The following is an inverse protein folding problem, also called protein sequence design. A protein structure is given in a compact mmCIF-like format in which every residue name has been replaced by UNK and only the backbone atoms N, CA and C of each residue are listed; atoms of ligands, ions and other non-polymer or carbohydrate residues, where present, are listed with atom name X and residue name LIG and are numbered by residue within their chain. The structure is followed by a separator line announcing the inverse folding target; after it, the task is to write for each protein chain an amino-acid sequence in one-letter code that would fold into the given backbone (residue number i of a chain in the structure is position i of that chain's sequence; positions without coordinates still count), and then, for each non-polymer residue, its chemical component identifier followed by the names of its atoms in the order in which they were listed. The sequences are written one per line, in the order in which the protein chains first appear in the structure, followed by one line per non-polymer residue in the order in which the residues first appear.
data_IF_745142287630
#
_entry.id   IF_745142287630
#
_cell.length_a   1.000
_cell.length_b   1.000
_cell.length_c   1.000
_cell.angle_alpha   90.00
_cell.angle_beta   90.00
_cell.angle_gamma   90.00
#
_symmetry.space_group_name_H-M   'P 1'
#
loop_
_entity.id
_entity.type
_entity.pdbx_description
1 polymer ?
#
# COMPACT_ATOMS: atom_id res chain seq x y z
N UNK A 1 -16.58 6.47 -3.80
CA UNK A 1 -15.13 6.80 -3.82
C UNK A 1 -13.89 6.19 -2.82
N UNK A 2 -14.17 5.00 -2.48
CA UNK A 2 -13.28 4.47 -1.40
C UNK A 2 -11.50 4.23 -1.65
N UNK A 3 -11.10 4.56 -1.41
CA UNK A 3 -9.35 4.54 -1.33
C UNK A 3 -8.68 3.54 -0.28
N UNK A 4 -8.34 2.90 -1.19
CA UNK A 4 -7.50 1.58 -0.37
C UNK A 4 -6.16 1.92 -0.49
N UNK A 5 -5.71 1.71 0.85
CA UNK A 5 -4.30 2.58 1.08
C UNK A 5 -3.24 1.15 2.13
N UNK A 6 -2.28 0.54 1.43
CA UNK A 6 -1.59 -0.19 2.27
C UNK A 6 0.02 -0.04 1.59
N UNK A 7 0.59 -0.90 2.56
CA UNK A 7 2.24 -0.78 2.40
C UNK A 7 2.95 -2.07 2.29
N UNK A 8 3.87 -2.68 1.69
CA UNK A 8 4.44 -3.91 1.42
C UNK A 8 5.79 -3.76 0.55
N UNK A 9 6.46 -4.86 0.92
CA UNK A 9 8.04 -5.02 0.60
C UNK A 9 8.42 -5.23 -0.93
N UNK A 10 7.25 -5.70 -1.76
CA UNK A 10 7.11 -6.23 -2.89
C UNK A 10 6.27 -5.96 -3.80
N UNK A 11 6.56 -4.97 -4.78
CA UNK A 11 5.71 -4.87 -5.49
C UNK A 11 4.73 -5.80 -7.02
N UNK A 12 5.63 -6.66 -7.17
CA UNK A 12 4.89 -7.85 -7.67
C UNK A 12 3.94 -8.32 -7.24
N UNK A 13 4.11 -8.51 -5.66
CA UNK A 13 2.74 -9.44 -4.47
C UNK A 13 1.46 -8.38 -4.52
N UNK A 14 2.18 -7.19 -4.37
CA UNK A 14 0.87 -6.09 -4.60
C UNK A 14 -0.02 -6.00 -5.63
N UNK A 15 0.70 -6.24 -6.77
CA UNK A 15 0.09 -6.46 -8.15
C UNK A 15 -0.78 -7.47 -8.11
N UNK A 16 -0.46 -9.08 -7.85
CA UNK A 16 -1.44 -9.85 -8.02
C UNK A 16 -2.53 -9.93 -6.55
N UNK A 17 -1.83 -9.09 -5.24
CA UNK A 17 -3.20 -8.96 -4.25
C UNK A 17 -4.48 -8.23 -4.57
N UNK A 18 -4.06 -7.65 -5.41
CA UNK A 18 -5.00 -6.40 -6.07
C UNK A 18 -5.53 -7.19 -7.41
N UNK A 19 -4.61 -7.96 -8.26
CA UNK A 19 -5.48 -8.71 -9.06
C UNK A 19 -6.53 -9.39 -9.06
N UNK A 20 -6.51 -10.29 -7.54
CA UNK A 20 -7.41 -11.37 -6.88
C UNK A 20 -8.12 -10.43 -6.51
N UNK A 21 -7.95 -9.22 -5.88
CA UNK A 21 -9.39 -8.43 -5.34
C UNK A 21 -9.85 -8.02 -6.41
N UNK A 22 -9.75 -8.33 -7.77
CA UNK A 22 -10.80 -7.57 -8.74
C UNK A 22 -10.75 -6.03 -9.08
N UNK A 23 -9.18 -5.52 -8.90
CA UNK A 23 -9.23 -4.28 -8.43
C UNK A 23 -8.62 -3.71 -10.20
N UNK A 24 -8.64 -4.74 -11.23
CA UNK A 24 -8.13 -4.35 -12.51
C UNK A 24 -8.18 -3.05 -13.11
N UNK A 25 -9.28 -2.09 -12.83
CA UNK A 25 -9.43 -1.00 -13.36
C UNK A 25 -9.00 0.38 -12.36
N UNK A 26 -8.68 -0.05 -10.92
CA UNK A 26 -7.98 0.79 -10.61
C UNK A 26 -6.37 1.68 -10.92
N UNK A 27 -5.93 2.78 -10.74
CA UNK A 27 -4.98 3.19 -11.11
C UNK A 27 -3.78 2.96 -9.74
N UNK A 28 -3.08 1.90 -9.83
CA UNK A 28 -2.33 1.50 -8.55
C UNK A 28 -0.75 2.79 -8.49
N UNK A 29 -0.92 3.21 -7.35
CA UNK A 29 -0.24 4.21 -7.09
C UNK A 29 0.66 3.77 -6.48
N UNK A 30 2.45 3.11 -6.59
CA UNK A 30 3.23 2.89 -5.59
C UNK A 30 3.61 4.62 -5.49
N UNK A 31 4.42 4.40 -4.06
CA UNK A 31 5.09 5.88 -3.25
C UNK A 31 5.81 5.17 -2.51
N UNK A 32 7.59 5.54 -2.35
CA UNK A 32 8.57 5.05 -1.84
C UNK A 32 9.96 5.11 -2.64
N UNK A 33 11.29 4.29 -2.47
CA UNK A 33 11.05 3.05 -1.57
C UNK A 33 11.64 3.92 0.03
N UNK A 34 10.65 3.54 1.14
CA UNK A 34 10.76 3.87 2.44
C UNK A 34 12.07 2.80 2.67
N UNK A 35 12.76 4.14 3.45
CA UNK A 35 13.84 2.64 4.38
C UNK A 35 13.70 1.97 5.46
N UNK A 36 12.46 2.00 6.02
CA UNK A 36 12.08 1.58 7.27
C UNK A 36 10.40 1.20 7.05
N UNK A 37 9.61 0.44 7.68
CA UNK A 37 8.49 -0.13 7.85
C UNK A 37 7.85 1.35 8.44
N UNK A 38 8.58 1.79 9.68
CA UNK A 38 8.24 2.79 10.45
C UNK A 38 7.59 3.88 9.96
N UNK A 39 8.52 4.11 8.54
CA UNK A 39 8.30 5.55 7.67
C UNK A 39 7.51 5.16 6.63
N UNK A 40 7.11 3.86 6.39
CA UNK A 40 6.17 4.09 5.38
C UNK A 40 4.56 3.30 6.00
N UNK A 41 4.79 2.93 7.41
CA UNK A 41 3.67 3.35 8.55
C UNK A 41 3.30 4.99 8.53
N UNK A 42 4.41 5.77 8.56
CA UNK A 42 4.02 7.13 9.30
C UNK A 42 3.14 7.56 7.69
N UNK A 43 3.76 7.59 6.31
CA UNK A 43 2.75 7.95 5.34
C UNK A 43 1.65 7.37 5.05
N UNK A 44 1.21 6.35 5.86
CA UNK A 44 -0.55 5.33 5.88
C UNK A 44 -0.73 6.47 6.36
N UNK A 45 -0.45 6.39 8.06
CA UNK A 45 -1.21 7.42 8.70
C UNK A 45 -1.50 9.13 8.36
N UNK A 46 -0.71 9.56 7.44
CA UNK A 46 -0.77 10.60 7.20
C UNK A 46 -1.83 10.61 6.43
N UNK A 47 -1.38 9.64 5.18
CA UNK A 47 -2.50 9.71 3.86
C UNK A 47 -3.78 9.15 4.10
N UNK A 48 -4.38 8.78 5.77
CA UNK A 48 -5.60 8.48 6.29
C UNK A 48 -5.80 9.35 7.05
N UNK A 49 -5.25 10.22 7.37
CA UNK A 49 -5.75 11.59 8.58
C UNK A 49 -5.94 13.19 7.03
N UNK A 50 -5.40 12.83 5.75
CA UNK A 50 -5.67 13.15 4.94
C UNK A 50 -7.18 13.27 4.06
N UNK A 51 -7.29 11.73 3.92
CA UNK A 51 -8.26 10.94 2.77
C UNK A 51 -9.51 10.01 3.93
N UNK A 52 -10.82 11.22 4.71
CA UNK A 52 -11.65 10.92 5.27
C UNK A 52 -12.42 9.05 4.72
N UNK A 53 -12.35 9.04 3.63
CA UNK A 53 -13.10 7.96 3.01
C UNK A 53 -11.87 6.93 2.64
N UNK A 54 -11.07 6.14 3.22
CA UNK A 54 -10.05 5.18 2.59
C UNK A 54 -10.07 4.30 3.71
N UNK A 55 -9.43 2.87 3.00
CA UNK A 55 -9.40 1.55 3.76
C UNK A 55 -8.10 1.40 3.69
N UNK A 56 -7.47 1.37 4.71
CA UNK A 56 -5.54 0.50 5.25
C UNK A 56 -6.46 -0.81 4.80
N UNK A 57 -5.43 -0.89 4.01
CA UNK A 57 -5.07 -2.71 4.08
C UNK A 57 -3.62 -3.18 4.48
N UNK A 58 -4.05 -4.84 5.29
CA UNK A 58 -2.40 -4.92 6.17
C UNK A 58 -1.79 -5.80 4.96
N UNK A 59 -0.40 -5.64 5.07
CA UNK A 59 0.26 -6.26 3.97
C UNK A 59 0.00 -8.25 5.13
N UNK A 60 -0.52 -8.90 3.82
CA UNK A 60 0.09 -10.51 4.47
C UNK A 60 1.14 -10.72 3.62
N UNK A 61 1.94 -10.77 4.39
CA UNK A 61 3.52 -11.53 4.33
C UNK A 61 4.76 -11.71 5.13
N UNK A 62 5.37 -11.99 5.41
CA UNK A 62 6.90 -12.00 5.72
C UNK A 62 7.99 -10.64 5.50
N UNK A 63 7.88 -10.19 6.39
CA UNK A 63 9.09 -9.35 6.37
C UNK A 63 10.20 -9.34 6.27
N UNK A 64 10.83 -8.99 5.10
CA UNK A 64 12.58 -9.21 5.19
C UNK A 64 12.84 -7.85 5.36
N UNK A 65 14.23 -7.53 6.35
CA UNK A 65 14.70 -6.71 6.50
C UNK A 65 15.73 -5.93 5.68
N UNK A 66 15.92 -6.36 4.50
CA UNK A 66 16.60 -6.20 3.56
C UNK A 66 16.16 -5.26 2.30
N UNK A 67 14.60 -5.63 2.76
CA UNK A 67 13.68 -5.09 1.38
C UNK A 67 13.48 -3.68 1.29
N UNK A 68 13.40 -2.59 0.72
CA UNK A 68 12.37 -1.71 1.53
C UNK A 68 11.08 -1.95 1.43
N UNK A 69 10.59 -0.44 1.84
CA UNK A 69 9.25 -0.51 2.01
C UNK A 69 8.08 0.69 1.02
N UNK A 70 7.43 -0.10 0.52
CA UNK A 70 6.31 0.72 -0.35
C UNK A 70 5.19 1.03 -0.57
N UNK A 71 4.63 1.94 -0.63
CA UNK A 71 2.86 2.90 0.02
C UNK A 71 2.46 2.45 -1.40
N UNK A 72 1.15 2.16 -1.01
CA UNK A 72 0.33 1.54 -2.48
C UNK A 72 -0.97 2.02 -2.08
N UNK A 73 -1.61 3.46 -3.22
CA UNK A 73 -3.20 3.83 -2.97
C UNK A 73 -3.41 3.20 -4.40
N UNK A 74 -4.97 3.30 -4.51
CA UNK A 74 -5.65 2.98 -5.20
C UNK A 74 -6.98 3.24 -5.05
N UNK A 75 -8.04 3.53 -5.75
CA UNK A 75 -9.70 3.89 -6.01
C UNK A 75 -10.44 2.92 -6.73
N UNK A 76 -11.22 2.74 -5.78
CA UNK A 76 -12.61 1.55 -6.01
C UNK A 76 -14.21 2.44 -5.64
#
# INVERSE_FOLDING_TARGET
MTLMIGIHQHQDKVEKLYENMGLHAAELTAVGPFASKQEALAWQLDMRNKIEDCHIIEPAGLESEEVPWYGFSFEK
#
